data_IF_659029773569
#
_entry.id   IF_659029773569
#
_cell.length_a   1.000
_cell.length_b   1.000
_cell.length_c   1.000
_cell.angle_alpha   90.00
_cell.angle_beta   90.00
_cell.angle_gamma   90.00
#
_symmetry.space_group_name_H-M   'P 1'
#
loop_
_entity.id
_entity.type
_entity.pdbx_description
1 polymer ?
#
# COMPACT_ATOMS: atom_id res chain seq x y z
N UNK A 1 -8.31 32.42 55.84
CA UNK A 1 -7.94 32.09 54.94
C UNK A 1 -7.77 30.37 55.34
N UNK A 2 -7.80 29.37 54.59
CA UNK A 2 -7.64 27.79 55.27
C UNK A 2 -6.29 27.73 54.94
N UNK A 3 -5.23 27.15 56.12
CA UNK A 3 -3.87 27.21 56.26
C UNK A 3 -3.32 26.25 54.69
N UNK A 4 -4.39 25.30 54.30
CA UNK A 4 -4.43 24.37 53.39
C UNK A 4 -3.98 25.25 52.33
N UNK A 5 -4.83 25.78 51.92
CA UNK A 5 -5.24 26.57 50.56
C UNK A 5 -4.10 27.58 50.19
N UNK A 6 -3.06 28.14 51.51
CA UNK A 6 -1.90 28.71 51.48
C UNK A 6 -0.99 27.92 50.67
N UNK A 7 -0.44 26.67 51.74
CA UNK A 7 0.02 25.87 51.21
C UNK A 7 0.16 25.52 50.21
N UNK A 8 -1.23 25.04 49.39
CA UNK A 8 -1.45 24.52 48.17
C UNK A 8 -0.97 25.69 47.02
N UNK A 9 -0.93 26.78 47.37
CA UNK A 9 -0.59 27.92 46.44
C UNK A 9 1.05 27.72 46.33
N UNK A 10 1.36 27.82 47.18
CA UNK A 10 2.64 27.65 47.39
C UNK A 10 3.73 27.01 46.57
N UNK A 11 3.42 25.81 46.97
CA UNK A 11 3.56 24.45 46.32
C UNK A 11 3.36 24.56 44.79
N UNK A 12 2.04 24.82 44.59
CA UNK A 12 2.27 24.68 42.93
C UNK A 12 3.05 26.16 42.41
N UNK A 13 3.12 26.91 42.94
CA UNK A 13 3.60 28.36 42.57
C UNK A 13 5.59 27.98 42.29
N UNK A 14 5.55 27.07 43.53
CA UNK A 14 7.42 26.62 43.64
C UNK A 14 7.56 25.55 42.03
N UNK A 15 6.20 24.75 42.19
CA UNK A 15 6.41 23.95 41.01
C UNK A 15 6.55 24.10 39.53
N UNK A 16 5.85 25.44 39.37
CA UNK A 16 5.55 25.97 37.92
C UNK A 16 6.72 26.69 38.08
N UNK A 17 7.73 26.90 39.16
CA UNK A 17 8.93 27.77 38.85
C UNK A 17 10.28 26.53 38.12
N UNK A 18 10.00 25.41 38.21
CA UNK A 18 10.51 24.66 38.40
C UNK A 18 10.16 24.17 36.88
N UNK A 19 10.85 25.19 35.88
CA UNK A 19 10.62 25.00 34.09
C UNK A 19 11.21 23.48 33.77
N UNK A 20 11.89 23.26 34.58
CA UNK A 20 13.48 21.71 33.99
C UNK A 20 12.40 20.30 34.62
N UNK A 21 12.20 20.53 35.59
CA UNK A 21 11.10 19.39 36.22
C UNK A 21 9.73 19.55 35.44
N UNK A 22 9.20 20.56 35.06
CA UNK A 22 8.20 20.42 34.38
C UNK A 22 8.19 20.03 32.93
N UNK A 23 9.47 20.48 32.55
CA UNK A 23 9.72 19.77 31.16
C UNK A 23 9.83 18.68 30.61
N UNK A 24 10.67 18.23 31.97
CA UNK A 24 10.89 16.33 32.10
C UNK A 24 9.21 15.74 32.41
N UNK A 25 8.75 16.37 32.85
CA UNK A 25 7.31 15.34 33.63
C UNK A 25 6.59 15.82 32.42
N UNK A 26 6.71 16.79 31.81
CA UNK A 26 5.44 16.67 30.95
C UNK A 26 5.96 16.80 29.28
N UNK A 27 7.26 16.16 29.13
CA UNK A 27 7.55 16.15 27.42
C UNK A 27 6.66 14.93 26.97
N UNK A 28 7.37 13.72 28.18
CA UNK A 28 6.43 12.26 27.31
C UNK A 28 4.69 12.37 26.94
N UNK A 29 4.17 13.11 28.42
CA UNK A 29 2.72 12.85 28.61
C UNK A 29 2.00 13.38 26.71
N UNK A 30 2.70 14.83 26.68
CA UNK A 30 2.48 15.58 25.59
C UNK A 30 2.73 15.11 24.18
N UNK A 31 4.09 14.41 24.29
CA UNK A 31 4.54 14.31 22.97
C UNK A 31 3.78 13.07 22.55
N UNK A 32 3.24 11.84 23.47
CA UNK A 32 2.75 10.70 22.23
C UNK A 32 1.45 10.87 21.97
N UNK A 33 0.51 11.51 22.52
CA UNK A 33 -0.76 11.76 21.75
C UNK A 33 -0.26 12.85 20.08
N UNK A 34 0.70 14.04 20.40
CA UNK A 34 0.90 14.26 18.88
C UNK A 34 1.34 12.77 18.08
N UNK A 35 2.87 12.19 18.73
CA UNK A 35 3.27 11.03 18.02
C UNK A 35 2.43 10.24 17.50
N UNK A 36 1.49 9.59 18.36
CA UNK A 36 0.62 8.89 17.74
C UNK A 36 -0.62 9.27 16.79
N UNK A 37 -1.02 10.61 16.47
CA UNK A 37 -1.77 11.37 15.82
C UNK A 37 -0.52 11.50 14.90
N UNK A 38 0.25 11.66 14.63
CA UNK A 38 1.19 11.56 13.46
C UNK A 38 1.37 9.96 12.88
N UNK A 39 1.73 9.22 13.61
CA UNK A 39 2.06 8.00 12.81
C UNK A 39 0.60 7.41 12.28
N UNK A 40 -1.09 7.72 13.11
CA UNK A 40 -1.49 7.25 12.83
C UNK A 40 -2.45 8.25 11.06
N UNK A 41 -2.07 9.31 11.37
CA UNK A 41 -1.97 10.59 9.59
C UNK A 41 -1.50 9.20 8.81
N UNK A 42 0.15 9.01 9.01
CA UNK A 42 0.85 8.79 7.73
C UNK A 42 0.26 7.21 7.79
N UNK A 43 -0.37 6.23 8.53
CA UNK A 43 -0.65 5.03 8.28
C UNK A 43 -2.04 5.40 7.61
N UNK A 44 -2.99 6.28 7.57
CA UNK A 44 -4.22 6.33 7.08
C UNK A 44 -3.86 7.13 5.74
N UNK A 45 -2.70 8.33 5.16
CA UNK A 45 -2.32 8.43 4.43
C UNK A 45 -2.00 7.13 3.14
N UNK A 46 -1.47 6.19 3.78
CA UNK A 46 -0.83 5.26 2.73
C UNK A 46 -1.53 4.13 2.47
N UNK A 47 -2.84 4.18 3.69
CA UNK A 47 -3.91 3.24 2.59
C UNK A 47 -4.81 4.20 2.08
N UNK A 48 -5.29 5.62 2.11
CA UNK A 48 -6.05 6.60 1.67
C UNK A 48 -5.72 7.00 0.05
N UNK A 49 -4.54 7.46 -0.15
CA UNK A 49 -3.72 7.54 -1.10
C UNK A 49 -3.73 6.70 -2.02
N UNK A 50 -4.77 6.97 -3.21
CA UNK A 50 -5.10 6.68 -4.21
C UNK A 50 -4.17 7.31 -5.05
N UNK A 51 -3.08 7.56 -5.28
CA UNK A 51 -1.93 7.96 -5.96
C UNK A 51 -2.70 7.36 -7.46
N UNK A 52 -2.81 9.05 -8.53
CA UNK A 52 -3.14 8.98 -9.44
C UNK A 52 -1.72 7.67 -9.75
N UNK A 53 -2.04 6.70 -9.95
CA UNK A 53 -1.45 5.80 -10.91
C UNK A 53 -1.18 5.74 -12.39
N UNK A 54 -0.27 6.62 -12.83
CA UNK A 54 -0.22 6.77 -14.14
C UNK A 54 0.67 5.50 -14.64
N UNK A 55 0.31 5.02 -15.69
CA UNK A 55 1.24 3.99 -16.45
C UNK A 55 1.56 3.89 -18.12
N UNK A 56 2.56 4.32 -18.04
CA UNK A 56 3.12 4.07 -19.93
C UNK A 56 2.88 2.87 -19.98
N UNK A 57 2.43 3.09 -21.40
CA UNK A 57 2.57 1.41 -21.76
C UNK A 57 2.51 1.76 -23.32
N UNK A 58 3.43 0.98 -23.93
CA UNK A 58 3.78 0.60 -25.10
C UNK A 58 3.12 -0.04 -25.80
N UNK A 59 2.10 0.04 -27.11
CA UNK A 59 0.96 -0.54 -27.79
C UNK A 59 0.05 -0.59 -27.27
N UNK A 60 -0.70 0.52 -26.33
CA UNK A 60 -2.29 0.58 -26.24
C UNK A 60 -2.93 -0.37 -27.01
N UNK A 61 -3.26 0.16 -28.15
CA UNK A 61 -4.34 -0.51 -29.37
C UNK A 61 -4.10 -1.89 -29.66
N UNK A 62 -2.88 -2.36 -29.27
CA UNK A 62 -2.67 -3.94 -29.46
C UNK A 62 -3.41 -5.11 -28.57
N UNK A 63 -4.12 -4.21 -27.24
CA UNK A 63 -4.70 -5.06 -26.23
C UNK A 63 -5.79 -4.02 -25.70
N UNK A 64 -6.51 -3.49 -26.04
CA UNK A 64 -8.11 -2.83 -25.11
C UNK A 64 -8.59 -3.27 -24.41
N UNK A 65 -8.68 -4.90 -24.73
CA UNK A 65 -9.61 -5.57 -23.46
C UNK A 65 -8.31 -5.65 -21.94
N UNK A 66 -7.16 -5.67 -21.96
CA UNK A 66 -6.12 -5.45 -21.36
C UNK A 66 -6.18 -4.04 -20.42
N UNK A 67 -6.04 -3.13 -21.38
CA UNK A 67 -6.07 -1.22 -21.45
C UNK A 67 -7.56 -1.37 -19.90
N UNK A 68 -8.33 -0.90 -20.61
CA UNK A 68 -10.00 -1.45 -19.23
C UNK A 68 -9.36 -2.20 -18.07
N UNK A 69 -8.84 -3.49 -18.16
CA UNK A 69 -8.69 -3.96 -16.85
C UNK A 69 -7.64 -2.90 -15.93
N UNK A 70 -6.61 -2.20 -16.93
CA UNK A 70 -5.52 -1.41 -15.83
C UNK A 70 -6.46 -0.05 -15.30
N UNK A 71 -7.64 0.47 -16.07
CA UNK A 71 -8.28 1.66 -15.78
C UNK A 71 -9.16 1.47 -15.01
N UNK A 72 -9.81 0.47 -15.31
CA UNK A 72 -11.02 0.09 -14.18
C UNK A 72 -10.22 -0.35 -12.82
N UNK A 73 -8.97 -0.50 -12.62
CA UNK A 73 -8.33 -0.64 -11.07
C UNK A 73 -7.48 0.50 -10.68
N UNK A 74 -7.87 2.02 -11.36
CA UNK A 74 -7.32 3.22 -11.27
C UNK A 74 -6.43 3.81 -11.89
N UNK A 75 -5.62 2.97 -12.87
CA UNK A 75 -4.76 3.44 -13.55
C UNK A 75 -5.19 4.59 -14.70
N UNK A 76 -4.01 5.43 -14.64
CA UNK A 76 -3.85 6.25 -15.72
C UNK A 76 -3.21 6.04 -16.56
N UNK A 77 -3.79 5.56 -17.97
CA UNK A 77 -2.82 5.07 -19.33
C UNK A 77 -2.08 6.29 -19.88
N UNK A 78 -1.03 6.16 -20.16
CA UNK A 78 -0.16 7.36 -21.05
C UNK A 78 0.45 6.36 -22.08
N UNK A 79 0.52 7.22 -23.32
CA UNK A 79 1.40 5.99 -24.38
C UNK A 79 2.40 6.52 -24.15
N UNK A 80 3.55 5.61 -24.62
CA UNK A 80 4.81 5.78 -24.06
C UNK A 80 5.94 5.32 -25.62
N UNK A 81 6.65 6.66 -25.45
CA UNK A 81 7.13 6.15 -27.44
C UNK A 81 8.48 6.64 -26.41
N UNK A 82 9.63 5.67 -27.37
CA UNK A 82 10.62 4.96 -26.86
C UNK A 82 11.91 4.49 -26.38
N UNK A 83 12.74 4.33 -25.38
CA UNK A 83 13.38 2.88 -24.63
C UNK A 83 12.95 3.15 -23.59
N UNK A 84 12.31 1.69 -23.29
CA UNK A 84 11.48 1.88 -21.99
C UNK A 84 12.55 1.59 -20.99
N UNK A 85 13.83 0.65 -21.25
CA UNK A 85 15.08 0.45 -20.32
C UNK A 85 15.65 1.76 -20.04
N UNK A 86 15.55 2.53 -20.81
CA UNK A 86 16.65 3.88 -20.46
C UNK A 86 15.76 5.00 -19.78
N UNK A 87 14.18 4.87 -19.95
CA UNK A 87 13.53 5.60 -18.87
C UNK A 87 13.21 4.94 -17.67
N UNK A 88 13.16 4.25 -17.37
CA UNK A 88 13.16 3.34 -16.32
C UNK A 88 14.74 3.39 -15.19
N UNK A 89 15.62 3.24 -16.17
CA UNK A 89 16.88 3.46 -15.95
C UNK A 89 17.70 4.79 -15.29
N UNK A 90 16.68 5.47 -15.83
CA UNK A 90 17.24 6.69 -15.61
C UNK A 90 16.10 7.85 -14.68
N UNK A 91 15.38 6.99 -14.74
CA UNK A 91 14.05 7.08 -12.93
C UNK A 91 13.02 8.42 -13.69
N UNK A 92 12.81 8.75 -14.85
CA UNK A 92 11.74 9.52 -15.96
C UNK A 92 10.27 8.62 -15.40
N UNK A 93 10.29 7.12 -15.57
CA UNK A 93 9.27 6.27 -15.20
C UNK A 93 9.39 5.22 -13.93
N UNK A 94 8.74 5.03 -13.17
CA UNK A 94 8.56 4.15 -12.34
C UNK A 94 9.07 2.77 -13.05
N UNK A 95 7.84 2.21 -13.70
CA UNK A 95 7.81 0.95 -14.86
C UNK A 95 6.97 1.54 -16.26
N UNK A 96 7.49 0.33 -17.30
CA UNK A 96 6.56 0.43 -18.80
C UNK A 96 5.84 -0.83 -18.89
N UNK A 97 5.12 -0.79 -19.15
CA UNK A 97 4.55 -2.37 -19.64
C UNK A 97 4.30 -2.49 -21.17
N UNK A 98 4.72 -3.15 -21.59
CA UNK A 98 5.17 -3.33 -23.37
C UNK A 98 4.45 -4.10 -23.98
N UNK A 99 3.32 -4.09 -24.77
CA UNK A 99 2.04 -5.21 -25.21
C UNK A 99 3.16 -5.46 -26.63
N UNK A 100 3.39 -6.59 -27.26
CA UNK A 100 3.47 -7.01 -28.41
C UNK A 100 2.73 -6.65 -29.41
N UNK A 101 3.06 -6.57 -30.75
CA UNK A 101 2.23 -6.40 -32.00
C UNK A 101 1.30 -7.50 -32.42
N UNK A 102 1.76 -8.57 -31.88
CA UNK A 102 1.51 -9.74 -32.18
C UNK A 102 0.35 -10.07 -31.33
N UNK A 103 -0.38 -9.41 -30.17
CA UNK A 103 -1.19 -9.61 -28.87
C UNK A 103 -2.42 -10.11 -29.95
N UNK A 104 -3.04 -9.59 -30.84
CA UNK A 104 -4.50 -9.68 -31.73
C UNK A 104 -4.55 -11.04 -31.81
N UNK A 105 -3.45 -12.00 -32.88
CA UNK A 105 -2.90 -12.78 -33.49
C UNK A 105 -2.74 -13.81 -32.74
N UNK A 106 -1.91 -13.39 -31.33
CA UNK A 106 -2.00 -14.61 -30.63
C UNK A 106 -3.29 -14.93 -29.58
N UNK A 107 -4.20 -14.01 -29.17
CA UNK A 107 -5.19 -13.89 -28.32
C UNK A 107 -6.11 -14.63 -29.44
N UNK A 108 -6.01 -14.50 -30.78
CA UNK A 108 -7.52 -15.13 -31.90
C UNK A 108 -7.11 -16.70 -31.38
N UNK A 109 -5.44 -16.78 -31.96
CA UNK A 109 -5.16 -18.46 -32.02
C UNK A 109 -4.95 -19.47 -31.06
N UNK A 110 -5.73 -18.77 -29.79
CA UNK A 110 -5.87 -18.86 -28.42
C UNK A 110 -4.15 -19.74 -28.28
N UNK A 111 -3.11 -18.29 -28.09
CA UNK A 111 -1.47 -19.01 -27.87
C UNK A 111 -1.48 -18.09 -26.88
N UNK A 112 -0.24 -18.34 -26.65
CA UNK A 112 0.28 -17.54 -25.55
C UNK A 112 1.32 -16.17 -25.86
N UNK A 113 0.33 -14.77 -24.86
CA UNK A 113 1.11 -13.50 -25.45
C UNK A 113 2.10 -13.33 -23.89
N UNK A 114 2.84 -12.92 -24.41
CA UNK A 114 4.02 -12.23 -23.43
C UNK A 114 3.83 -10.36 -22.90
N UNK A 115 3.15 -10.36 -22.48
CA UNK A 115 3.31 -8.78 -22.20
C UNK A 115 4.28 -8.59 -20.99
N UNK A 116 5.63 -7.30 -21.61
CA UNK A 116 6.45 -7.42 -20.80
C UNK A 116 6.13 -6.11 -19.93
N UNK A 117 6.64 -6.26 -18.45
CA UNK A 117 6.90 -5.20 -17.21
C UNK A 117 7.94 -4.98 -16.70
N UNK A 118 8.44 -3.63 -17.81
CA UNK A 118 9.76 -3.34 -17.67
C UNK A 118 10.16 -2.41 -16.32
N UNK A 119 10.88 -2.41 -15.56
CA UNK A 119 10.90 -2.15 -14.13
C UNK A 119 12.43 -2.59 -13.46
N UNK A 120 12.75 -1.33 -12.58
CA UNK A 120 14.18 -1.62 -11.45
C UNK A 120 13.74 -2.38 -10.26
N UNK A 121 14.41 -3.70 -10.46
CA UNK A 121 14.07 -4.16 -9.25
C UNK A 121 14.51 -4.14 -7.81
N UNK A 122 15.57 -2.91 -8.07
CA UNK A 122 16.33 -2.49 -6.83
C UNK A 122 15.65 -1.62 -5.89
N UNK A 123 14.60 -0.90 -6.34
CA UNK A 123 13.98 0.40 -5.82
C UNK A 123 12.79 -0.70 -5.40
N UNK A 124 12.64 0.40 -4.32
CA UNK A 124 11.55 -0.46 -2.70
C UNK A 124 10.47 0.33 -2.85
N UNK A 125 10.38 1.75 -3.31
CA UNK A 125 8.82 2.70 -3.77
C UNK A 125 8.80 2.25 -4.55
N UNK A 126 8.79 1.38 -6.33
CA UNK A 126 8.24 1.14 -6.86
C UNK A 126 7.70 -0.25 -7.32
N UNK A 127 8.01 -1.24 -6.36
CA UNK A 127 7.42 -2.44 -5.68
C UNK A 127 6.11 -3.15 -5.82
N UNK A 128 5.31 -1.80 -5.13
CA UNK A 128 3.75 -2.04 -4.65
C UNK A 128 3.16 -2.14 -6.10
N UNK A 129 3.63 -0.97 -7.23
CA UNK A 129 3.15 -0.76 -8.03
C UNK A 129 3.15 -2.01 -9.40
N UNK A 130 4.31 -2.38 -8.98
CA UNK A 130 4.94 -3.24 -9.73
C UNK A 130 4.24 -5.32 -9.35
N UNK A 131 3.82 -4.84 -8.62
CA UNK A 131 3.41 -5.77 -7.50
C UNK A 131 1.84 -6.20 -7.97
N UNK A 132 0.97 -4.83 -7.91
CA UNK A 132 -0.45 -4.28 -8.65
C UNK A 132 -0.49 -5.22 -10.06
N UNK A 133 0.34 -4.37 -10.83
CA UNK A 133 0.13 -4.60 -12.26
C UNK A 133 0.83 -6.16 -12.68
N UNK A 134 1.16 -7.07 -12.20
CA UNK A 134 1.35 -7.98 -12.15
C UNK A 134 0.08 -9.06 -11.66
N UNK A 135 -0.36 -8.57 -10.58
CA UNK A 135 -1.56 -9.28 -10.14
C UNK A 135 -3.01 -9.10 -10.75
N UNK A 136 -2.69 -7.84 -11.49
CA UNK A 136 -4.03 -7.35 -12.54
C UNK A 136 -3.81 -8.13 -13.49
N UNK A 137 -2.39 -8.37 -14.35
CA UNK A 137 -2.44 -9.39 -15.50
C UNK A 137 -2.59 -10.47 -15.11
N UNK A 138 -2.43 -11.24 -14.18
CA UNK A 138 -2.33 -12.36 -13.20
C UNK A 138 -3.50 -13.14 -12.93
N UNK A 139 -4.82 -12.34 -13.27
CA UNK A 139 -5.98 -11.92 -13.14
C UNK A 139 -6.94 -12.20 -14.17
N UNK A 140 -6.56 -11.22 -15.10
CA UNK A 140 -6.88 -10.96 -16.39
C UNK A 140 -6.69 -12.32 -17.07
N UNK A 141 -5.13 -12.85 -17.06
CA UNK A 141 -4.91 -14.23 -17.38
C UNK A 141 -5.84 -15.44 -17.01
N UNK A 142 -6.17 -15.12 -15.83
CA UNK A 142 -7.05 -16.34 -15.39
C UNK A 142 -8.77 -16.53 -15.81
N UNK A 143 -9.10 -14.93 -16.13
CA UNK A 143 -10.12 -14.82 -16.71
C UNK A 143 -10.59 -15.00 -18.21
N UNK A 144 -9.06 -15.34 -19.05
CA UNK A 144 -9.18 -15.98 -20.29
C UNK A 144 -9.09 -17.18 -20.35
N UNK A 145 -7.87 -17.57 -19.23
CA UNK A 145 -8.04 -19.59 -19.10
C UNK A 145 -9.39 -19.86 -18.55
N UNK A 146 -10.23 -19.17 -17.94
CA UNK A 146 -11.56 -19.90 -17.67
C UNK A 146 -12.60 -19.92 -19.43
N UNK A 147 -12.32 -18.92 -20.11
CA UNK A 147 -13.21 -18.68 -20.98
C UNK A 147 -12.48 -19.43 -21.78
N UNK A 148 -11.17 -19.96 -22.09
CA UNK A 148 -10.38 -20.34 -23.07
C UNK A 148 -11.02 -21.99 -23.07
N UNK A 149 -11.12 -22.75 -21.67
CA UNK A 149 -11.65 -23.76 -21.50
C UNK A 149 -12.92 -24.31 -21.53
N UNK A 150 -13.80 -23.05 -21.49
CA UNK A 150 -14.91 -23.13 -21.75
C UNK A 150 -15.74 -22.73 -23.40
N UNK A 151 -14.47 -22.58 -24.37
CA UNK A 151 -14.83 -22.69 -25.29
C UNK A 151 -14.22 -24.23 -25.73
N UNK A 152 -13.42 -24.76 -24.78
CA UNK A 152 -13.25 -26.21 -25.40
C UNK A 152 -14.28 -26.98 -24.99
N UNK A 153 -14.90 -27.01 -24.13
CA UNK A 153 -16.16 -27.83 -23.13
C UNK A 153 -15.71 -28.10 -22.10
N UNK A 154 -14.48 -27.60 -21.37
CA UNK A 154 -13.53 -28.22 -20.56
C UNK A 154 -14.19 -27.05 -19.08
N UNK A 155 -14.83 -27.53 -18.07
CA UNK A 155 -15.07 -27.29 -16.81
C UNK A 155 -14.10 -26.28 -16.20
N UNK A 156 -14.04 -24.74 -15.92
CA UNK A 156 -12.81 -23.86 -15.41
C UNK A 156 -12.50 -24.14 -14.31
N UNK A 157 -13.46 -25.02 -13.43
CA UNK A 157 -13.04 -25.62 -11.90
C UNK A 157 -11.96 -26.40 -11.93
N UNK A 158 -11.83 -26.96 -12.93
CA UNK A 158 -10.10 -27.94 -13.04
C UNK A 158 -8.59 -27.12 -12.31
N UNK A 159 -9.20 -25.89 -12.62
CA UNK A 159 -7.81 -24.89 -12.39
C UNK A 159 -8.17 -24.56 -11.43
N UNK A 160 -9.04 -25.09 -10.57
CA UNK A 160 -8.97 -24.51 -8.92
C UNK A 160 -8.82 -25.82 -8.45
N UNK A 161 -7.76 -26.22 -8.26
CA UNK A 161 -7.48 -27.46 -7.39
C UNK A 161 -7.22 -27.08 -5.64
N UNK A 162 -6.93 -26.02 -5.12
CA UNK A 162 -6.50 -25.39 -3.65
C UNK A 162 -7.23 -24.33 -3.46
N UNK A 163 -8.27 -23.71 -2.60
CA UNK A 163 -8.59 -22.19 -1.95
C UNK A 163 -8.47 -22.18 -0.85
N UNK A 164 -7.47 -20.87 -0.75
CA UNK A 164 -7.34 -20.61 0.77
C UNK A 164 -8.71 -20.27 1.12
N UNK A 165 -8.70 -20.24 2.35
CA UNK A 165 -9.66 -19.69 3.65
C UNK A 165 -8.87 -19.24 4.57
N UNK A 166 -8.78 -18.02 4.63
CA UNK A 166 -8.25 -17.72 6.05
C UNK A 166 -9.46 -17.46 7.21
N UNK A 167 -9.26 -17.67 8.74
CA UNK A 167 -9.86 -17.55 9.56
C UNK A 167 -9.57 -16.55 10.55
N UNK A 168 -9.56 -15.61 10.91
CA UNK A 168 -9.09 -14.78 11.51
C UNK A 168 -9.66 -15.24 13.04
N UNK A 169 -8.53 -15.27 14.07
CA UNK A 169 -9.03 -15.66 15.56
C UNK A 169 -9.14 -14.71 16.53
N UNK A 170 -8.38 -13.80 16.12
CA UNK A 170 -8.03 -12.79 16.82
C UNK A 170 -9.34 -12.06 17.18
N UNK A 171 -9.97 -11.92 18.58
CA UNK A 171 -10.79 -11.05 18.99
C UNK A 171 -10.96 -9.46 18.89
N UNK A 172 -11.82 -8.77 19.06
CA UNK A 172 -11.59 -7.30 18.92
C UNK A 172 -10.68 -6.62 19.76
N UNK A 173 -10.79 -7.23 21.07
CA UNK A 173 -10.01 -6.78 22.23
C UNK A 173 -8.53 -7.04 22.08
N UNK A 174 -7.98 -8.35 21.76
CA UNK A 174 -6.77 -8.96 21.28
C UNK A 174 -6.05 -7.85 19.87
N UNK A 175 -7.12 -7.21 19.10
CA UNK A 175 -6.68 -6.50 17.87
C UNK A 175 -5.83 -5.15 18.54
N UNK A 176 -7.32 -4.66 19.65
CA UNK A 176 -6.68 -3.39 20.12
C UNK A 176 -5.50 -3.41 21.31
N UNK A 177 -5.66 -4.59 21.83
CA UNK A 177 -4.23 -4.52 22.84
C UNK A 177 -2.97 -4.83 21.84
N UNK A 178 -2.96 -5.39 20.56
CA UNK A 178 -2.36 -5.28 20.03
C UNK A 178 -1.49 -3.67 19.66
N UNK A 179 -2.12 -3.08 19.27
CA UNK A 179 -2.07 -1.76 19.20
C UNK A 179 -1.22 -0.86 19.88
N UNK A 180 -1.96 -1.40 21.35
CA UNK A 180 -1.80 -0.74 22.99
C UNK A 180 -0.48 -1.21 23.48
N UNK A 181 0.23 -2.03 22.49
CA UNK A 181 1.99 -2.70 23.22
C UNK A 181 2.22 -1.66 23.37
N UNK A 182 2.45 -0.72 22.65
CA UNK A 182 3.85 0.28 23.03
C UNK A 182 3.69 1.43 24.11
N UNK A 183 2.33 0.75 25.20
CA UNK A 183 2.04 1.57 25.90
C UNK A 183 2.95 1.43 27.34
N UNK A 184 3.15 0.44 27.67
CA UNK A 184 3.59 -0.09 29.08
C UNK A 184 5.06 0.85 29.13
N UNK A 185 5.85 -0.12 27.47
CA UNK A 185 7.04 0.97 27.61
C UNK A 185 6.32 2.11 27.35
N UNK A 186 6.21 2.54 26.83
CA UNK A 186 5.98 4.63 27.01
C UNK A 186 6.22 4.95 28.20
N UNK A 187 4.58 4.45 29.28
CA UNK A 187 4.63 4.24 30.62
C UNK A 187 6.23 4.53 31.43
N UNK A 188 6.92 3.32 30.58
CA UNK A 188 8.01 2.93 31.66
C UNK A 188 9.10 4.30 31.23
N UNK A 189 8.74 4.99 30.14
CA UNK A 189 10.05 6.11 29.66
C UNK A 189 9.36 7.06 30.03
N UNK A 190 8.60 7.34 30.63
CA UNK A 190 7.59 8.56 31.19
C UNK A 190 7.44 9.08 32.56
N UNK A 191 8.14 7.24 33.10
CA UNK A 191 8.03 7.09 34.55
C UNK A 191 9.70 7.44 35.30
N UNK A 192 10.76 7.49 34.34
CA UNK A 192 12.54 7.78 34.69
C UNK A 192 13.01 8.97 33.48
#
# INVERSE_FOLDING_TARGET
MNVVRAVLIKELKDGLRDRRALLSAFLFPLFAPVFIYGLMTLVIKQNTESEDLVLPVIGQDYAPALMRQFEEAGFTLEAFDGSPEAAVRDKTVELVVQVPEDYQETMANFELTRVLVIHDGSRNDTRTIVRKVRNLISNYNNELAALRLIARGVSPKIMQGVRAKSSDVASDEQRAANLLNFIPIYVLMAAF
#
